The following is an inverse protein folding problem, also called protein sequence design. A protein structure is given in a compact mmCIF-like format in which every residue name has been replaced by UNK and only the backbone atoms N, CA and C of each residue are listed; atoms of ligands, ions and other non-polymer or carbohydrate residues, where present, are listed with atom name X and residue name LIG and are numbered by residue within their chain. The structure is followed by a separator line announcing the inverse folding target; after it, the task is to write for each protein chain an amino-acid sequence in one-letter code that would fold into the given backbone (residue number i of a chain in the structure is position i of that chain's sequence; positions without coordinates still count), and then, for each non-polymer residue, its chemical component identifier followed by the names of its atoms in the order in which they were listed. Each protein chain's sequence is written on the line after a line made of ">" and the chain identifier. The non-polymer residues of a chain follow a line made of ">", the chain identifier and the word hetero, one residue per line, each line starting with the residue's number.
data_IF_713002478852
#
_entry.id   IF_713002478852
#
_cell.length_a   1.000
_cell.length_b   1.000
_cell.length_c   1.000
_cell.angle_alpha   90.00
_cell.angle_beta   90.00
_cell.angle_gamma   90.00
#
_symmetry.space_group_name_H-M   'P 1'
#
loop_
_entity.id
_entity.type
_entity.pdbx_description
1 polymer ?
#
# COMPACT_ATOMS: atom_id res chain seq x y z
N UNK A 1 1.45 18.85 -3.83
CA UNK A 1 1.17 18.44 -3.16
C UNK A 1 -0.24 18.03 -3.18
N UNK A 2 -0.80 16.44 -2.69
CA UNK A 2 -1.71 16.16 -2.93
C UNK A 2 -2.20 15.53 -1.49
N UNK A 3 -3.45 15.45 -0.64
CA UNK A 3 -3.96 14.70 0.36
C UNK A 3 -4.60 13.38 -0.74
N UNK A 4 -4.10 11.79 -0.52
CA UNK A 4 -4.64 11.07 -1.20
C UNK A 4 -3.46 9.55 -0.35
N UNK A 5 -3.85 8.41 -0.84
CA UNK A 5 -3.36 7.53 -0.39
C UNK A 5 -1.85 7.40 -1.25
N UNK A 6 -1.26 7.08 -0.71
CA UNK A 6 0.20 6.15 -1.16
C UNK A 6 0.12 5.11 -1.87
N UNK A 7 1.31 4.85 -2.92
CA UNK A 7 1.28 3.99 -3.78
C UNK A 7 1.15 2.82 -3.00
N UNK A 8 2.31 2.29 -2.39
CA UNK A 8 2.26 1.75 -1.37
C UNK A 8 1.97 1.29 0.20
N UNK A 9 1.68 1.16 0.72
CA UNK A 9 1.16 0.99 2.20
C UNK A 9 0.38 2.11 2.70
N UNK A 10 -0.33 2.21 1.85
CA UNK A 10 -1.71 3.50 1.86
C UNK A 10 -2.82 2.61 1.92
N UNK A 11 -3.46 1.19 1.80
CA UNK A 11 -4.38 0.36 2.37
C UNK A 11 -4.06 0.33 3.62
N UNK A 12 -5.36 -0.05 4.20
CA UNK A 12 -5.71 -0.40 5.59
C UNK A 12 -5.28 -2.50 5.25
N UNK A 13 -4.48 -2.41 5.87
CA UNK A 13 -4.13 -4.38 6.22
C UNK A 13 -2.19 -4.58 6.56
N UNK A 14 -1.67 -3.64 6.40
CA UNK A 14 -0.35 -4.05 6.49
C UNK A 14 0.29 -2.89 7.68
N UNK A 15 1.18 -3.88 8.56
CA UNK A 15 1.57 -3.42 9.38
C UNK A 15 2.09 -1.97 9.98
N UNK A 16 2.77 -1.96 8.31
CA UNK A 16 3.39 -0.13 8.68
C UNK A 16 2.45 0.72 7.61
N UNK A 17 2.44 1.74 7.49
CA UNK A 17 1.77 2.63 6.80
C UNK A 17 2.79 3.89 6.39
N UNK A 18 2.47 3.97 4.70
CA UNK A 18 3.51 5.01 4.52
C UNK A 18 2.64 6.11 4.79
N UNK A 19 3.46 7.25 5.39
CA UNK A 19 2.60 8.72 5.81
C UNK A 19 2.47 9.71 4.60
N UNK A 20 3.90 9.75 4.22
CA UNK A 20 3.63 10.97 3.32
C UNK A 20 4.81 9.92 2.03
N UNK A 21 4.43 10.59 0.74
CA UNK A 21 5.38 9.86 0.00
C UNK A 21 5.73 10.85 -1.44
N UNK A 22 6.88 10.94 -1.53
CA UNK A 22 6.96 12.01 -2.88
C UNK A 22 7.70 11.39 -3.92
N UNK A 23 7.11 11.81 -4.96
CA UNK A 23 7.92 11.43 -6.27
C UNK A 23 8.63 12.44 -6.92
N UNK A 24 10.02 12.06 -7.66
CA UNK A 24 10.41 13.12 -8.10
C UNK A 24 10.21 13.74 -9.44
N UNK A 25 10.77 14.51 -9.72
CA UNK A 25 10.84 15.99 -10.74
C UNK A 25 10.54 14.64 -11.92
N UNK A 26 11.58 13.59 -11.87
CA UNK A 26 12.31 13.22 -13.09
C UNK A 26 11.05 12.19 -13.52
N UNK A 27 9.89 11.84 -12.46
CA UNK A 27 8.81 10.82 -12.63
C UNK A 27 7.38 11.83 -13.14
N UNK A 28 7.59 13.42 -13.18
CA UNK A 28 6.66 14.46 -13.64
C UNK A 28 6.86 14.21 -15.28
N UNK A 29 5.36 14.39 -16.32
CA UNK A 29 5.94 15.44 -17.30
C UNK A 29 6.49 16.37 -17.34
N UNK A 30 5.47 17.44 -16.51
CA UNK A 30 6.08 18.71 -16.38
C UNK A 30 6.97 18.97 -15.11
N UNK A 31 7.84 18.62 -14.83
CA UNK A 31 9.31 18.27 -14.32
C UNK A 31 9.04 18.74 -12.81
N UNK A 32 7.66 18.83 -12.23
CA UNK A 32 7.24 18.80 -10.81
C UNK A 32 7.92 17.68 -10.16
N UNK A 33 8.28 17.73 -8.49
CA UNK A 33 8.22 16.91 -8.22
C UNK A 33 6.50 16.36 -7.25
N UNK A 34 5.88 15.45 -7.39
CA UNK A 34 4.93 15.03 -6.59
C UNK A 34 4.62 14.79 -5.01
N UNK A 35 4.25 15.51 -4.29
CA UNK A 35 4.04 15.09 -2.99
C UNK A 35 2.42 14.50 -2.28
N UNK A 36 2.72 13.21 -1.77
CA UNK A 36 1.50 12.58 -1.16
C UNK A 36 1.32 12.76 0.24
N UNK A 37 0.05 13.26 0.83
CA UNK A 37 0.04 13.12 2.40
C UNK A 37 -1.19 12.30 2.46
N UNK A 38 -0.85 11.48 3.35
CA UNK A 38 -1.98 10.27 3.65
C UNK A 38 -2.82 10.81 4.14
N UNK A 39 -4.29 10.72 3.66
CA UNK A 39 -6.06 10.90 4.35
C UNK A 39 -6.01 10.30 5.53
N UNK A 40 -5.33 9.62 6.27
CA UNK A 40 -5.58 9.46 7.59
C UNK A 40 -4.68 10.17 8.57
N UNK A 41 -3.94 11.42 8.40
CA UNK A 41 -3.30 12.27 9.00
C UNK A 41 -4.05 13.17 8.72
N UNK A 42 -4.41 13.43 9.41
CA UNK A 42 -5.39 15.03 10.40
C UNK A 42 -4.91 16.10 11.40
N UNK A 43 -3.79 15.76 11.67
CA UNK A 43 -3.29 16.59 12.68
C UNK A 43 -2.48 17.85 12.14
N UNK A 44 -2.74 19.25 11.92
CA UNK A 44 -1.92 19.78 11.02
C UNK A 44 -0.73 20.36 11.61
N UNK A 45 0.29 19.76 12.59
CA UNK A 45 1.19 19.66 13.01
C UNK A 45 2.77 18.60 12.55
N UNK A 46 1.92 17.47 12.85
CA UNK A 46 1.79 15.99 12.29
C UNK A 46 2.44 16.63 10.70
N UNK A 47 1.25 16.63 9.71
CA UNK A 47 1.00 16.98 8.52
C UNK A 47 2.32 17.79 7.99
N UNK A 48 2.68 18.93 8.84
CA UNK A 48 3.99 20.03 8.41
C UNK A 48 5.19 19.18 8.61
N UNK A 49 5.20 18.57 9.33
CA UNK A 49 6.63 17.71 9.64
C UNK A 49 6.75 16.72 8.80
N UNK A 50 5.60 16.14 8.19
CA UNK A 50 5.76 14.66 6.96
C UNK A 50 5.52 15.58 5.65
N UNK A 51 5.25 16.80 6.01
CA UNK A 51 5.58 17.99 4.24
C UNK A 51 7.22 17.93 4.34
N UNK A 52 7.55 18.31 5.54
CA UNK A 52 9.43 19.31 5.38
C UNK A 52 10.08 17.57 4.91
N UNK A 53 9.45 16.44 5.78
CA UNK A 53 10.55 15.31 5.25
C UNK A 53 9.98 15.00 3.59
N UNK A 54 9.22 15.10 2.59
CA UNK A 54 9.03 14.71 1.84
C UNK A 54 9.50 16.13 0.95
N UNK A 55 9.51 17.00 1.10
CA UNK A 55 10.04 18.30 0.33
C UNK A 55 12.14 18.00 0.71
N UNK A 56 12.53 17.47 1.34
CA UNK A 56 13.55 16.93 1.17
C UNK A 56 14.02 15.65 0.33
N UNK A 57 13.19 15.08 0.14
CA UNK A 57 12.90 14.09 -1.55
C UNK A 57 13.06 14.31 -2.28
N UNK A 58 11.86 16.03 -2.17
CA UNK A 58 12.00 16.76 -3.39
C UNK A 58 13.19 17.39 -4.31
N UNK A 59 13.97 17.70 -2.96
CA UNK A 59 14.97 18.55 -3.38
C UNK A 59 16.21 17.59 -3.50
N UNK A 60 16.03 16.60 -2.63
CA UNK A 60 17.36 15.37 -2.61
C UNK A 60 16.93 13.83 -3.33
N UNK A 61 16.22 13.74 -4.66
CA UNK A 61 15.63 12.83 -5.28
C UNK A 61 16.63 11.35 -5.33
N UNK A 62 17.71 11.78 -5.30
CA UNK A 62 18.70 10.23 -5.18
C UNK A 62 19.34 9.95 -3.92
N UNK A 63 19.11 10.60 -3.06
CA UNK A 63 19.60 10.48 -1.62
C UNK A 63 19.18 8.86 -1.03
N UNK A 64 17.89 8.77 -0.78
CA UNK A 64 17.31 8.35 0.02
C UNK A 64 17.14 8.60 1.29
N UNK A 65 17.52 7.74 2.02
CA UNK A 65 17.21 7.95 3.75
C UNK A 65 19.00 8.07 4.20
N UNK A 66 20.28 8.17 2.90
CA UNK A 66 21.48 8.17 3.13
C UNK A 66 22.08 9.30 3.34
N UNK A 67 23.10 9.63 4.03
CA UNK A 67 23.64 10.59 4.62
C UNK A 67 22.97 12.39 3.93
N UNK A 68 23.23 12.51 2.63
CA UNK A 68 22.78 13.55 2.66
C UNK A 68 21.34 14.08 2.90
N UNK A 69 20.41 13.28 3.10
CA UNK A 69 18.74 13.29 3.65
C UNK A 69 19.09 13.21 5.08
N UNK A 70 19.75 12.64 5.69
CA UNK A 70 20.00 12.41 7.08
C UNK A 70 20.87 13.87 7.60
N UNK A 71 22.00 14.64 7.00
CA UNK A 71 22.39 16.08 7.39
C UNK A 71 21.22 17.07 6.87
N UNK A 72 20.29 17.22 5.40
CA UNK A 72 19.66 17.66 5.77
C UNK A 72 18.42 17.95 6.62
N UNK A 73 17.94 16.61 7.15
CA UNK A 73 16.58 16.24 7.82
C UNK A 73 17.21 16.49 9.09
N UNK A 74 17.98 16.04 9.64
CA UNK A 74 18.93 17.06 10.94
C UNK A 74 19.22 18.60 11.34
N UNK A 75 19.21 19.21 9.98
CA UNK A 75 19.60 20.68 10.05
C UNK A 75 18.10 21.41 9.96
N UNK A 76 17.07 20.82 9.56
CA UNK A 76 15.53 21.46 10.02
C UNK A 76 14.96 20.68 11.11
N UNK A 77 15.38 19.99 11.81
CA UNK A 77 15.28 19.75 13.26
C UNK A 77 13.90 17.91 13.33
N UNK A 78 14.51 17.22 12.12
CA UNK A 78 13.85 15.87 12.19
C UNK A 78 14.88 15.12 13.17
N UNK A 79 14.52 14.26 14.09
CA UNK A 79 15.26 13.05 14.44
C UNK A 79 15.81 11.81 13.69
N UNK A 80 16.71 10.65 14.24
CA UNK A 80 16.33 9.78 13.66
C UNK A 80 15.69 8.82 14.35
N UNK A 81 15.35 7.70 13.78
CA UNK A 81 15.57 6.94 12.83
C UNK A 81 14.63 7.84 11.49
N UNK A 82 15.59 8.04 10.83
CA UNK A 82 14.85 9.07 9.35
C UNK A 82 13.71 7.98 8.64
N UNK A 83 13.48 6.90 8.36
CA UNK A 83 12.52 6.10 8.03
C UNK A 83 11.32 6.34 8.51
N UNK A 84 11.49 7.09 10.05
CA UNK A 84 10.04 7.13 10.39
C UNK A 84 10.43 8.48 11.22
N UNK A 85 10.90 9.17 10.96
CA UNK A 85 11.68 10.93 11.97
C UNK A 85 10.18 11.44 12.56
N UNK A 86 10.87 11.53 13.34
CA UNK A 86 9.77 12.49 14.42
C UNK A 86 10.44 14.08 14.16
N UNK A 87 10.01 15.06 14.23
CA UNK A 87 10.33 16.43 14.17
C UNK A 87 10.65 16.78 15.82
N UNK A 88 11.74 17.49 15.95
CA UNK A 88 11.92 18.04 16.82
C UNK A 88 11.51 19.13 17.72
N UNK A 89 11.26 19.32 18.73
CA UNK A 89 10.51 20.24 19.26
C UNK A 89 10.59 22.05 18.97
N UNK A 90 11.74 21.90 18.49
CA UNK A 90 12.46 23.35 18.11
C UNK A 90 11.72 23.86 16.44
N UNK A 91 11.84 22.51 15.73
CA UNK A 91 11.05 22.64 14.74
C UNK A 91 9.38 22.74 14.79
N UNK A 92 8.73 21.53 15.80
CA UNK A 92 7.35 21.88 15.92
C UNK A 92 7.30 23.41 16.42
N UNK A 93 7.64 24.07 17.67
CA UNK A 93 7.82 25.88 17.65
C UNK A 93 7.82 26.83 16.70
N UNK A 94 8.92 26.39 15.81
CA UNK A 94 8.72 27.54 14.48
C UNK A 94 7.65 27.18 13.34
N UNK A 95 7.08 25.40 13.40
CA UNK A 95 6.13 25.46 12.12
C UNK A 95 5.10 26.10 12.78
N UNK A 96 4.85 25.99 14.20
CA UNK A 96 3.50 26.65 15.22
C UNK A 96 3.08 28.09 14.37
N UNK A 97 4.62 28.56 15.12
CA UNK A 97 3.51 29.79 14.46
C UNK A 97 3.65 30.26 13.08
N UNK A 98 4.77 29.46 11.78
CA UNK A 98 3.91 29.17 10.83
C UNK A 98 2.18 29.18 10.32
N UNK A 99 2.27 28.20 11.27
CA UNK A 99 0.82 27.18 11.08
C UNK A 99 -0.36 28.61 11.40
N UNK A 100 -0.51 29.29 12.69
CA UNK A 100 -1.48 30.36 13.28
C UNK A 100 -1.12 31.14 11.92
N UNK A 101 -0.27 31.28 11.00
CA UNK A 101 -0.60 32.23 9.91
C UNK A 101 -1.59 31.92 8.99
N UNK A 102 -1.48 30.34 8.97
CA UNK A 102 -2.71 29.94 7.85
C UNK A 102 -3.80 29.42 8.23
N UNK A 103 -4.94 29.48 7.45
CA UNK A 103 -6.14 28.79 6.79
C UNK A 103 -6.54 27.70 7.94
N UNK A 104 -7.62 27.47 8.82
CA UNK A 104 -7.63 25.88 8.88
C UNK A 104 -7.31 25.00 8.12
N UNK A 105 -6.73 23.76 8.37
CA UNK A 105 -6.29 22.75 7.35
C UNK A 105 -7.38 22.24 7.08
N UNK A 106 -8.08 21.92 5.86
CA UNK A 106 -9.45 21.90 5.54
C UNK A 106 -9.99 20.10 5.62
N UNK A 107 -8.93 19.58 5.86
CA UNK A 107 -8.55 18.02 6.03
C UNK A 107 -9.06 17.39 7.01
N UNK A 108 -10.07 16.29 7.16
CA UNK A 108 -10.54 15.84 7.90
C UNK A 108 -10.11 13.95 8.02
N UNK A 109 -9.34 13.09 9.15
CA UNK A 109 -8.88 11.91 9.12
C UNK A 109 -9.92 11.21 7.88
N UNK A 110 -9.30 10.70 7.23
CA UNK A 110 -10.33 9.71 6.01
C UNK A 110 -10.22 8.29 7.44
N UNK A 111 -11.23 8.11 7.79
CA UNK A 111 -11.32 6.24 8.37
C UNK A 111 -11.62 5.12 7.09
N UNK A 112 -10.49 5.04 6.85
CA UNK A 112 -10.47 4.22 5.75
C UNK A 112 -10.51 2.38 6.26
N UNK A 113 -10.66 2.08 7.37
CA UNK A 113 -11.45 1.09 7.82
C UNK A 113 -13.37 0.75 6.98
N UNK A 114 -13.56 2.03 6.83
CA UNK A 114 -15.05 1.46 6.74
C UNK A 114 -14.97 1.50 4.96
N UNK A 115 -15.61 0.00 4.95
CA UNK A 115 -15.79 -0.53 3.56
C UNK A 115 -16.83 0.71 2.53
N UNK A 116 -16.15 1.00 1.57
CA UNK A 116 -16.85 2.02 1.14
C UNK A 116 -17.83 0.78 -0.17
N UNK A 117 -17.76 -0.09 -0.01
CA UNK A 117 -18.66 -1.13 -0.17
C UNK A 117 -17.74 -2.68 0.14
N UNK A 118 -18.69 -3.42 1.14
CA UNK A 118 -17.61 -4.52 0.91
C UNK A 118 -17.96 -5.50 -0.41
N UNK A 119 -16.26 -5.31 -0.24
CA UNK A 119 -15.58 -5.75 -1.67
C UNK A 119 -15.94 -7.66 -1.12
N UNK A 120 -16.78 -7.84 -2.43
CA UNK A 120 -17.91 -8.74 -2.39
C UNK A 120 -16.48 -10.25 -2.39
N UNK A 121 -16.24 -10.95 -1.95
CA UNK A 121 -15.02 -11.79 -1.81
C UNK A 121 -15.25 -13.12 -3.46
N UNK A 122 -13.92 -12.33 -3.78
CA UNK A 122 -14.24 -13.12 -4.92
C UNK A 122 -14.29 -14.95 -4.99
N UNK A 123 -15.27 -15.35 -4.96
CA UNK A 123 -15.74 -16.63 -5.00
C UNK A 123 -14.52 -17.81 -6.11
N UNK A 124 -14.10 -17.56 -7.08
CA UNK A 124 -13.81 -18.02 -7.69
C UNK A 124 -12.40 -18.63 -7.38
N UNK A 125 -11.95 -19.62 -6.22
CA UNK A 125 -11.07 -20.24 -5.84
C UNK A 125 -10.87 -21.20 -6.72
N UNK A 126 -9.74 -21.26 -7.28
CA UNK A 126 -9.23 -22.43 -8.23
C UNK A 126 -8.53 -23.50 -7.72
N UNK A 127 -9.20 -24.89 -8.10
CA UNK A 127 -8.82 -25.84 -7.60
C UNK A 127 -7.67 -26.11 -7.97
N UNK A 128 -6.91 -27.00 -7.29
CA UNK A 128 -5.56 -27.91 -7.91
C UNK A 128 -5.68 -29.17 -7.84
N UNK A 129 -5.88 -30.07 -9.32
CA UNK A 129 -5.26 -30.59 -9.85
C UNK A 129 -3.83 -31.15 -10.00
N UNK A 130 -4.09 -32.61 -9.50
CA UNK A 130 -2.21 -33.34 -9.49
C UNK A 130 -2.81 -34.62 -10.21
N UNK A 131 -1.81 -35.03 -11.00
CA UNK A 131 -1.53 -36.46 -11.76
C UNK A 131 -0.66 -37.16 -10.52
N UNK A 132 -1.43 -38.40 -10.58
CA UNK A 132 -1.18 -39.47 -9.34
C UNK A 132 0.24 -39.80 -9.86
N UNK A 133 0.70 -39.74 -10.95
CA UNK A 133 1.69 -40.29 -11.60
C UNK A 133 3.28 -39.59 -11.41
N UNK A 134 2.61 -38.80 -12.14
CA UNK A 134 4.15 -37.99 -12.02
C UNK A 134 4.13 -36.57 -10.96
N UNK A 135 2.95 -36.14 -10.42
CA UNK A 135 3.19 -34.61 -9.68
C UNK A 135 2.59 -33.52 -10.69
N UNK A 136 2.41 -33.53 -12.02
CA UNK A 136 2.26 -32.71 -12.73
C UNK A 136 0.69 -31.73 -12.00
N UNK A 137 0.77 -30.50 -12.30
CA UNK A 137 -0.08 -29.78 -11.36
C UNK A 137 -0.76 -28.98 -12.50
N UNK A 138 -2.21 -28.89 -12.36
CA UNK A 138 -3.27 -27.75 -13.12
C UNK A 138 -4.12 -26.82 -11.93
N UNK A 139 -4.50 -26.10 -12.02
CA UNK A 139 -5.38 -24.91 -11.28
C UNK A 139 -6.33 -24.68 -12.54
N UNK A 140 -7.46 -25.08 -12.21
CA UNK A 140 -8.90 -24.82 -12.86
C UNK A 140 -9.89 -24.55 -11.51
N UNK A 141 -11.40 -24.41 -12.46
CA UNK A 141 -12.48 -23.70 -11.51
C UNK A 141 -13.39 -24.89 -11.07
N UNK A 142 -14.12 -24.92 -10.19
CA UNK A 142 -15.59 -25.63 -9.53
C UNK A 142 -16.43 -26.27 -11.03
N UNK A 143 -16.71 -25.05 -12.12
CA UNK A 143 -17.16 -25.36 -12.66
C UNK A 143 -17.01 -26.33 -13.64
N UNK A 144 -15.57 -26.04 -14.36
CA UNK A 144 -14.89 -27.10 -14.90
C UNK A 144 -14.77 -28.88 -14.60
N UNK A 145 -14.64 -28.36 -13.32
CA UNK A 145 -14.71 -30.30 -12.45
C UNK A 145 -16.08 -30.86 -12.38
N UNK A 146 -16.86 -29.66 -12.21
CA UNK A 146 -18.66 -30.00 -12.53
C UNK A 146 -19.41 -30.55 -13.41
N UNK A 147 -18.25 -29.48 -14.37
CA UNK A 147 -19.54 -29.45 -16.02
C UNK A 147 -18.37 -30.81 -17.00
N UNK A 148 -16.95 -30.68 -16.59
CA UNK A 148 -16.47 -31.59 -17.78
C UNK A 148 -15.76 -32.52 -17.14
N UNK A 149 -15.14 -32.23 -16.00
CA UNK A 149 -14.71 -33.61 -15.06
C UNK A 149 -12.60 -32.94 -15.30
N UNK A 150 -11.99 -33.32 -13.95
CA UNK A 150 -10.89 -33.27 -14.32
C UNK A 150 -10.24 -32.93 -14.79
N UNK A 151 -8.92 -32.60 -15.69
CA UNK A 151 -8.12 -32.67 -16.57
C UNK A 151 -7.37 -33.65 -16.53
N UNK A 152 -6.72 -34.21 -18.07
CA UNK A 152 -6.16 -35.11 -18.42
C UNK A 152 -4.39 -35.18 -18.06
N UNK A 153 -4.23 -35.81 -17.83
CA UNK A 153 -2.09 -35.51 -17.38
C UNK A 153 -2.06 -35.28 -18.99
N UNK A 154 -0.52 -34.01 -19.53
CA UNK A 154 -0.57 -34.13 -20.76
C UNK A 154 0.70 -35.48 -21.03
N UNK A 155 1.27 -35.73 -19.65
CA UNK A 155 2.29 -37.14 -20.29
C UNK A 155 1.50 -38.28 -20.78
N UNK A 156 2.35 -38.67 -22.09
CA UNK A 156 1.77 -40.38 -22.87
C UNK A 156 1.92 -40.94 -21.67
N UNK A 157 0.79 -41.96 -21.81
CA UNK A 157 0.00 -43.11 -21.00
C UNK A 157 -0.39 -42.79 -19.30
N UNK A 158 -0.80 -41.17 -19.31
CA UNK A 158 -0.81 -41.04 -17.51
C UNK A 158 -2.61 -40.73 -17.80
N UNK A 159 -3.07 -40.86 -16.81
CA UNK A 159 -4.52 -40.76 -16.65
C UNK A 159 -5.43 -39.27 -16.43
N UNK A 160 -6.39 -39.67 -15.97
CA UNK A 160 -7.14 -38.21 -15.25
C UNK A 160 -6.76 -38.03 -13.77
N UNK A 161 -6.41 -36.45 -13.87
CA UNK A 161 -6.00 -35.64 -12.54
C UNK A 161 -6.79 -36.04 -11.30
N UNK A 162 -6.13 -35.91 -10.29
CA UNK A 162 -7.06 -35.90 -8.94
C UNK A 162 -7.49 -34.70 -8.31
N UNK A 163 -7.94 -34.37 -7.49
CA UNK A 163 -8.22 -33.02 -7.05
C UNK A 163 -9.13 -33.31 -5.31
N UNK A 164 -9.02 -32.72 -4.90
CA UNK A 164 -9.58 -32.52 -3.64
C UNK A 164 -11.24 -32.58 -3.42
N UNK A 165 -11.61 -33.02 -2.87
CA UNK A 165 -13.69 -32.64 -2.82
C UNK A 165 -13.84 -31.49 -3.05
N UNK A 166 -14.86 -31.55 -3.80
CA UNK A 166 -15.60 -29.92 -3.98
C UNK A 166 -16.62 -30.08 -2.70
N UNK A 167 -16.37 -29.02 -1.68
CA UNK A 167 -17.33 -28.78 -0.43
C UNK A 167 -18.44 -28.50 -1.40
N UNK A 168 -19.59 -28.67 -0.90
CA UNK A 168 -20.17 -28.28 -0.89
C UNK A 168 -21.01 -27.35 -0.21
N UNK A 169 -21.87 -25.88 -1.30
CA UNK A 169 -22.31 -24.94 -0.69
C UNK A 169 -22.31 -24.68 0.49
N UNK A 170 -21.33 -23.83 1.48
CA UNK A 170 -21.89 -22.75 1.97
C UNK A 170 -22.40 -21.60 1.68
N UNK A 171 -23.76 -21.64 0.80
CA UNK A 171 -24.11 -20.75 0.44
C UNK A 171 -25.59 -20.53 1.56
N UNK A 172 -25.54 -20.35 2.51
CA UNK A 172 -27.25 -19.67 3.70
C UNK A 172 -25.88 -19.49 4.91
N UNK A 173 -26.18 -17.80 4.48
CA UNK A 173 -26.01 -16.98 5.62
C UNK A 173 -25.77 -15.54 5.17
N UNK A 174 -27.15 -14.66 5.43
CA UNK A 174 -27.36 -13.31 5.41
C UNK A 174 -27.09 -12.64 6.13
#
# INVERSE_FOLDING_TARGET
>A
MTCGFPSKGGELGKKTRVRGQCWSAAASEDRHAEIFISPVEDDRATVAAILAHEMIHAALPDAGHKRPFQIAAASIGHKAPFTSSEATPEFMEWAEALLDSLPPYPHRRLNAMRPVAQKKKQTARMIKCECAECGYTVRTTRKWLESVGAPICPTEGHGRMQHDPIDGNEDDDD
#
